data_IF_603777624322
#
_entry.id   IF_603777624322
#
_cell.length_a   1.000
_cell.length_b   1.000
_cell.length_c   1.000
_cell.angle_alpha   90.00
_cell.angle_beta   90.00
_cell.angle_gamma   90.00
#
_symmetry.space_group_name_H-M   'P 1'
#
loop_
_entity.id
_entity.type
_entity.pdbx_description
1 polymer ?
#
# COMPACT_ATOMS: atom_id res chain seq x y z
N UNK A 1 -19.63 -9.98 -6.18
CA UNK A 1 -18.51 -10.38 -5.01
C UNK A 1 -19.22 -11.84 -4.30
N UNK A 2 -18.67 -12.74 -3.72
CA UNK A 2 -19.24 -14.22 -3.42
C UNK A 2 -19.86 -13.55 -2.38
N UNK A 3 -20.90 -14.57 -2.02
CA UNK A 3 -21.29 -14.21 -0.69
C UNK A 3 -20.60 -14.68 0.32
N UNK A 4 -19.70 -15.69 0.52
CA UNK A 4 -18.99 -16.09 1.46
C UNK A 4 -17.55 -14.86 1.49
N UNK A 5 -17.37 -14.81 0.77
CA UNK A 5 -16.41 -13.31 1.10
C UNK A 5 -16.62 -12.46 1.69
N UNK A 6 -18.19 -11.51 1.06
CA UNK A 6 -18.63 -10.49 2.12
C UNK A 6 -18.85 -10.76 3.57
N UNK A 7 -19.32 -12.20 3.83
CA UNK A 7 -19.87 -12.59 5.24
C UNK A 7 -18.36 -12.62 5.87
N UNK A 8 -17.44 -12.82 5.02
CA UNK A 8 -15.76 -13.01 5.99
C UNK A 8 -15.27 -11.62 5.80
N UNK A 9 -15.63 -10.67 5.20
CA UNK A 9 -14.70 -9.24 4.79
C UNK A 9 -15.73 -8.84 6.54
N UNK A 10 -17.19 -8.80 6.30
CA UNK A 10 -17.96 -8.14 7.71
C UNK A 10 -17.98 -8.61 8.85
N UNK A 11 -17.46 -10.00 9.31
CA UNK A 11 -16.99 -10.73 9.89
C UNK A 11 -15.19 -9.78 10.85
N UNK A 12 -14.43 -9.88 9.56
CA UNK A 12 -12.94 -9.03 9.60
C UNK A 12 -13.28 -7.85 10.38
N UNK A 13 -14.20 -7.00 10.00
CA UNK A 13 -14.18 -5.61 9.53
C UNK A 13 -15.13 -5.36 11.39
N UNK A 14 -16.24 -6.41 11.94
CA UNK A 14 -16.95 -6.40 12.80
C UNK A 14 -15.69 -6.96 14.23
N UNK A 15 -15.11 -7.72 13.91
CA UNK A 15 -13.88 -7.97 15.03
C UNK A 15 -12.73 -6.90 14.88
N UNK A 16 -12.46 -6.27 14.09
CA UNK A 16 -11.15 -4.72 14.14
C UNK A 16 -12.29 -4.04 14.79
N UNK A 17 -13.25 -3.40 14.78
CA UNK A 17 -14.06 -2.62 15.92
C UNK A 17 -14.00 -2.57 16.74
N UNK A 18 -14.18 -4.00 17.48
CA UNK A 18 -14.59 -4.39 18.57
C UNK A 18 -13.46 -4.27 19.59
N UNK A 19 -12.06 -4.92 18.37
CA UNK A 19 -10.76 -5.11 19.30
C UNK A 19 -10.44 -3.48 19.92
N UNK A 20 -10.61 -2.70 18.34
CA UNK A 20 -9.99 -1.11 18.91
C UNK A 20 -10.87 -0.49 20.14
N UNK A 21 -11.63 -1.09 20.67
CA UNK A 21 -12.46 -0.48 21.32
C UNK A 21 -11.95 -1.21 23.31
N UNK A 22 -11.82 -2.64 23.00
CA UNK A 22 -11.51 -3.40 23.77
C UNK A 22 -10.28 -3.73 24.37
N UNK A 23 -9.22 -3.64 23.51
CA UNK A 23 -7.84 -5.06 23.79
C UNK A 23 -6.92 -3.35 24.48
N UNK A 24 -6.08 -3.74 24.34
CA UNK A 24 -5.30 -3.47 26.39
C UNK A 24 -3.97 -3.41 25.40
N UNK A 25 -3.34 -2.35 25.33
CA UNK A 25 -2.07 -2.64 25.11
C UNK A 25 -0.90 -3.86 25.49
N UNK A 26 0.19 -4.07 25.43
CA UNK A 26 1.17 -5.62 25.30
C UNK A 26 0.55 -6.88 25.16
N UNK A 27 0.53 -7.52 26.13
CA UNK A 27 -0.24 -9.41 25.74
C UNK A 27 -1.64 -9.62 24.90
N UNK A 28 -2.43 -8.61 25.52
CA UNK A 28 -3.69 -8.92 24.89
C UNK A 28 -3.56 -8.16 23.69
N UNK A 29 -2.55 -7.45 23.30
CA UNK A 29 -2.74 -6.71 21.74
C UNK A 29 -1.81 -7.63 20.82
N UNK A 30 -0.78 -8.26 21.42
CA UNK A 30 -0.26 -9.38 20.67
C UNK A 30 -0.94 -10.51 20.53
N UNK A 31 -2.24 -11.05 21.10
CA UNK A 31 -2.84 -12.05 21.14
C UNK A 31 -4.32 -11.32 20.16
N UNK A 32 -5.22 -10.52 20.13
CA UNK A 32 -5.65 -10.06 18.96
C UNK A 32 -5.12 -10.04 17.74
N UNK A 33 -3.86 -9.26 17.86
CA UNK A 33 -3.09 -9.14 16.36
C UNK A 33 -2.97 -10.35 16.10
N UNK A 34 -2.88 -12.08 16.47
CA UNK A 34 -2.64 -12.78 15.98
C UNK A 34 -4.35 -13.84 15.58
N UNK A 35 -5.21 -13.16 16.24
CA UNK A 35 -6.66 -13.43 15.76
C UNK A 35 -7.08 -13.08 14.71
N UNK A 36 -6.49 -11.19 14.41
CA UNK A 36 -6.62 -10.93 13.14
C UNK A 36 -5.56 -11.44 11.80
N UNK A 37 -4.52 -11.63 12.11
CA UNK A 37 -3.36 -12.38 11.33
C UNK A 37 -4.43 -14.04 10.49
N UNK A 38 -5.20 -14.89 11.86
CA UNK A 38 -5.69 -16.13 11.16
C UNK A 38 -6.56 -15.48 9.99
N UNK A 39 -7.55 -14.90 10.92
CA UNK A 39 -9.17 -14.64 9.83
C UNK A 39 -8.93 -13.20 8.51
N UNK A 40 -7.32 -12.60 8.72
CA UNK A 40 -7.01 -11.77 7.14
C UNK A 40 -6.12 -13.31 6.40
N UNK A 41 -5.94 -14.26 6.93
CA UNK A 41 -4.89 -15.35 5.75
C UNK A 41 -6.23 -15.87 5.53
N UNK A 42 -7.30 -16.41 6.04
CA UNK A 42 -8.68 -16.94 6.03
C UNK A 42 -9.25 -16.06 4.56
N UNK A 43 -9.96 -15.05 4.76
CA UNK A 43 -9.67 -13.62 3.68
C UNK A 43 -9.23 -14.09 2.71
N UNK A 44 -7.86 -13.98 2.59
CA UNK A 44 -7.29 -14.29 1.71
C UNK A 44 -6.82 -15.36 1.20
N UNK A 45 -7.07 -16.51 1.33
CA UNK A 45 -6.96 -17.83 0.94
C UNK A 45 -8.60 -17.83 -0.23
N UNK A 46 -9.99 -17.69 1.06
CA UNK A 46 -11.55 -17.57 -0.21
C UNK A 46 -11.44 -16.76 -0.86
N UNK A 47 -10.75 -15.66 -1.16
CA UNK A 47 -10.56 -14.39 -2.16
C UNK A 47 -10.02 -14.91 -3.18
N UNK A 48 -8.59 -16.12 -3.35
CA UNK A 48 -7.92 -16.19 -4.19
C UNK A 48 -8.54 -17.52 -4.93
N UNK A 49 -9.25 -18.02 -4.00
CA UNK A 49 -9.99 -19.47 -4.50
C UNK A 49 -11.13 -19.10 -5.67
N UNK A 50 -12.15 -18.14 -4.83
CA UNK A 50 -13.76 -18.53 -5.29
C UNK A 50 -13.88 -16.59 -5.82
N UNK A 51 -13.50 -15.83 -5.79
CA UNK A 51 -13.29 -14.53 -6.63
C UNK A 51 -12.99 -14.64 -8.10
N UNK A 52 -14.18 -14.77 -8.80
CA UNK A 52 -13.88 -14.43 -10.29
C UNK A 52 -13.46 -12.83 -10.46
N UNK A 53 -11.70 -12.60 -11.05
CA UNK A 53 -11.86 -11.22 -11.32
C UNK A 53 -12.35 -10.28 -12.09
N UNK A 54 -14.08 -10.10 -11.55
CA UNK A 54 -14.73 -9.17 -12.00
C UNK A 54 -14.53 -7.98 -10.89
N UNK A 55 -15.02 -6.59 -11.14
CA UNK A 55 -14.81 -5.53 -10.46
C UNK A 55 -14.63 -5.26 -9.11
N UNK A 56 -15.46 -5.80 -8.41
CA UNK A 56 -15.56 -6.25 -6.90
C UNK A 56 -13.79 -6.85 -6.59
N UNK A 57 -13.19 -7.81 -7.06
CA UNK A 57 -11.74 -8.24 -6.38
C UNK A 57 -11.25 -6.75 -7.04
N UNK A 58 -11.18 -5.84 -8.26
CA UNK A 58 -10.10 -4.84 -8.69
C UNK A 58 -10.39 -4.02 -7.59
N UNK A 59 -11.45 -3.72 -7.20
CA UNK A 59 -11.57 -2.62 -5.82
C UNK A 59 -10.64 -3.02 -4.56
N UNK A 60 -10.88 -4.20 -4.73
CA UNK A 60 -10.31 -4.66 -3.23
C UNK A 60 -8.87 -4.49 -3.63
N UNK A 61 -8.41 -5.22 -4.94
CA UNK A 61 -6.96 -4.79 -4.91
C UNK A 61 -6.44 -3.71 -5.16
N UNK A 62 -6.95 -2.64 -5.56
CA UNK A 62 -6.67 -1.22 -5.82
C UNK A 62 -6.79 -0.96 -4.31
N UNK A 63 -7.56 -0.76 -3.21
CA UNK A 63 -7.81 -0.95 -1.65
C UNK A 63 -6.76 -1.42 -1.03
N UNK A 64 -5.93 -2.36 -1.31
CA UNK A 64 -4.79 -3.25 -0.46
C UNK A 64 -3.48 -2.38 -1.12
N UNK A 65 -3.40 -1.54 -2.64
CA UNK A 65 -2.09 -0.91 -3.19
C UNK A 65 -2.41 -0.08 -2.54
N UNK A 66 -3.32 0.94 -2.58
CA UNK A 66 -3.25 1.87 -2.02
C UNK A 66 -3.22 1.98 -0.68
N UNK A 67 -3.90 1.14 0.24
CA UNK A 67 -2.91 1.22 2.09
C UNK A 67 -1.49 1.02 1.99
N UNK A 68 -1.11 -0.07 0.97
CA UNK A 68 -0.08 -0.36 0.96
C UNK A 68 1.44 0.42 0.43
N UNK A 69 1.05 1.33 -0.55
CA UNK A 69 1.37 2.88 -0.86
C UNK A 69 1.38 3.81 -0.15
N UNK A 70 0.72 4.20 0.75
CA UNK A 70 0.60 5.32 1.80
C UNK A 70 1.07 4.59 2.86
N UNK A 71 0.91 3.88 3.58
CA UNK A 71 1.57 3.29 4.72
C UNK A 71 3.40 3.38 4.85
N UNK A 72 3.71 3.14 3.55
CA UNK A 72 5.19 2.66 3.04
C UNK A 72 5.83 4.50 2.77
N UNK A 73 5.25 5.05 2.41
CA UNK A 73 5.82 6.19 1.72
C UNK A 73 5.90 6.96 3.35
N UNK A 74 4.72 6.97 4.08
CA UNK A 74 4.44 7.66 5.99
C UNK A 74 5.99 7.11 6.41
N UNK A 75 5.73 5.82 6.41
CA UNK A 75 6.94 5.19 7.65
C UNK A 75 8.49 5.57 7.04
N UNK A 76 8.42 5.32 5.57
CA UNK A 76 9.82 5.97 4.86
C UNK A 76 10.22 7.45 5.39
N UNK A 77 8.91 8.24 5.28
CA UNK A 77 9.11 9.79 5.69
C UNK A 77 9.59 9.74 7.34
N UNK A 78 9.19 8.89 7.92
CA UNK A 78 9.34 9.23 9.23
C UNK A 78 11.03 8.49 10.13
N UNK A 79 11.08 7.30 9.33
CA UNK A 79 11.85 6.73 9.59
C UNK A 79 14.10 7.32 9.17
N UNK A 80 13.42 7.35 7.78
CA UNK A 80 14.39 7.79 6.58
C UNK A 80 14.76 9.74 6.93
N UNK A 81 13.82 10.35 8.04
CA UNK A 81 14.12 11.97 7.96
C UNK A 81 15.56 12.11 8.60
N UNK A 82 16.21 13.39 8.80
CA UNK A 82 17.29 13.89 9.53
C UNK A 82 16.88 13.58 10.76
N UNK A 83 17.52 13.21 11.75
CA UNK A 83 17.70 13.26 13.36
C UNK A 83 16.82 11.66 13.62
N UNK A 84 16.33 11.24 12.90
CA UNK A 84 15.88 9.31 12.59
C UNK A 84 17.02 8.94 13.98
N UNK A 85 16.43 8.29 15.18
CA UNK A 85 17.20 7.06 15.46
C UNK A 85 17.88 6.65 14.76
N UNK A 86 19.32 6.01 15.45
CA UNK A 86 20.16 4.64 15.04
C UNK A 86 18.87 3.21 14.98
N UNK A 87 18.98 2.95 13.40
CA UNK A 87 18.52 1.70 13.48
C UNK A 87 17.62 1.69 12.82
N UNK A 88 17.34 3.24 12.17
CA UNK A 88 15.45 3.71 11.76
C UNK A 88 15.76 3.37 10.09
N UNK A 89 16.77 3.50 9.46
CA UNK A 89 16.67 2.49 8.34
C UNK A 89 16.77 0.90 8.28
N UNK A 90 17.21 0.25 9.12
CA UNK A 90 17.22 -1.32 9.25
C UNK A 90 15.80 -1.67 9.89
N UNK A 91 15.29 -0.93 10.60
CA UNK A 91 13.96 -0.78 10.68
C UNK A 91 12.78 -1.01 9.55
N UNK A 92 13.15 0.16 8.61
CA UNK A 92 12.58 0.16 7.75
C UNK A 92 12.68 -0.93 6.71
N UNK A 93 13.69 -1.49 6.45
CA UNK A 93 14.05 -2.49 5.96
C UNK A 93 12.97 -4.09 6.18
N UNK A 94 13.25 -3.76 7.60
CA UNK A 94 12.49 -4.99 8.37
C UNK A 94 11.09 -4.84 8.46
N UNK A 95 10.27 -3.20 8.33
CA UNK A 95 8.98 -3.17 8.26
C UNK A 95 8.91 -3.82 6.56
N UNK A 96 9.58 -3.24 5.44
CA UNK A 96 9.58 -3.36 4.31
C UNK A 96 9.84 -4.53 3.70
N UNK A 97 10.03 -5.82 4.67
CA UNK A 97 10.41 -7.11 3.99
C UNK A 97 11.66 -7.12 3.09
N UNK A 98 12.04 -6.30 3.20
CA UNK A 98 13.40 -5.94 2.09
C UNK A 98 15.06 -6.30 2.70
N UNK A 99 14.84 -6.69 3.57
CA UNK A 99 16.31 -6.68 4.12
C UNK A 99 17.13 -7.46 3.59
N UNK A 100 17.07 -9.06 3.16
CA UNK A 100 17.21 -10.05 1.85
C UNK A 100 17.46 -9.23 0.54
N UNK A 101 16.87 -8.82 -0.08
CA UNK A 101 16.92 -7.86 -1.08
C UNK A 101 17.90 -6.84 -1.10
N UNK A 102 17.75 -5.74 -0.06
CA UNK A 102 18.91 -4.66 0.57
C UNK A 102 20.34 -5.42 0.31
N UNK A 103 20.59 -6.62 1.18
CA UNK A 103 21.61 -7.33 1.24
C UNK A 103 21.97 -7.91 -0.06
N UNK A 104 21.31 -8.17 -0.90
CA UNK A 104 21.56 -8.71 -2.13
C UNK A 104 22.31 -8.00 -3.14
N UNK A 105 21.51 -6.36 -3.30
CA UNK A 105 21.61 -5.22 -4.05
C UNK A 105 22.68 -4.48 -3.84
N UNK A 106 22.86 -4.79 -2.27
CA UNK A 106 23.63 -3.00 -1.82
C UNK A 106 24.64 -3.96 -0.69
N UNK A 107 26.16 -4.58 -1.22
CA UNK A 107 26.57 -5.21 -0.17
C UNK A 107 27.42 -4.02 1.00
N UNK A 108 27.19 -2.98 1.05
CA UNK A 108 27.29 -1.91 2.34
C UNK A 108 26.15 -1.86 2.88
N UNK A 109 26.63 -1.23 4.86
CA UNK A 109 25.26 -1.42 5.64
C UNK A 109 24.11 -0.08 4.83
N UNK A 110 23.13 -0.05 5.58
CA UNK A 110 21.83 0.54 5.02
C UNK A 110 22.01 2.04 5.27
N UNK A 111 22.38 2.91 3.84
CA UNK A 111 22.21 3.81 3.50
C UNK A 111 20.70 4.29 3.39
N UNK A 112 20.32 6.12 3.95
CA UNK A 112 19.31 6.53 3.84
C UNK A 112 18.63 6.25 2.12
N UNK A 113 19.67 6.67 0.97
CA UNK A 113 20.07 6.48 -0.17
C UNK A 113 19.41 5.11 -0.76
N UNK A 114 19.93 4.13 -0.28
CA UNK A 114 19.92 2.99 -1.08
C UNK A 114 18.21 2.21 -0.27
N UNK A 115 17.85 2.42 0.90
CA UNK A 115 16.55 2.48 1.62
C UNK A 115 15.21 3.21 0.54
N UNK A 116 15.81 4.00 0.43
CA UNK A 116 14.73 4.84 -0.27
C UNK A 116 14.62 4.46 -2.16
N UNK A 117 15.63 3.76 -2.34
CA UNK A 117 16.10 3.07 -3.76
C UNK A 117 15.21 1.99 -4.00
N UNK A 118 15.48 1.37 -2.50
CA UNK A 118 14.87 -0.21 -2.73
C UNK A 118 13.40 -0.22 -2.40
N UNK A 119 12.81 1.03 -1.33
CA UNK A 119 11.50 1.01 -0.87
C UNK A 119 10.42 1.75 -1.51
N UNK A 120 10.77 3.05 -2.25
CA UNK A 120 10.11 3.71 -2.83
C UNK A 120 10.23 4.10 -4.42
N UNK A 121 11.35 3.49 -5.10
CA UNK A 121 11.73 4.23 -6.45
C UNK A 121 11.99 2.12 -7.51
N UNK A 122 11.82 1.34 -6.53
CA UNK A 122 12.60 0.01 -7.26
C UNK A 122 11.23 -0.43 -8.04
N UNK A 123 10.64 -0.26 -9.43
CA UNK A 123 9.80 -1.03 -10.07
C UNK A 123 9.86 -2.68 -10.46
N UNK A 124 10.68 -3.47 -9.42
CA UNK A 124 11.11 -4.45 -9.55
C UNK A 124 10.62 -5.07 -7.69
N UNK A 125 10.73 -4.62 -6.88
CA UNK A 125 10.37 -4.34 -5.65
C UNK A 125 8.82 -4.53 -5.07
N UNK A 126 8.24 -6.17 -4.98
CA UNK A 126 6.80 -5.35 -5.04
C UNK A 126 5.89 -4.63 -3.54
N UNK A 127 7.35 -4.43 -2.68
CA UNK A 127 6.97 -3.61 -1.47
C UNK A 127 7.53 -2.26 -1.73
N UNK A 128 7.92 -2.09 -2.99
CA UNK A 128 8.00 -0.23 -2.92
C UNK A 128 6.96 0.52 -3.61
N UNK A 129 6.95 1.87 -3.55
CA UNK A 129 5.67 2.85 -4.31
C UNK A 129 5.66 2.65 -5.09
N UNK A 130 6.73 2.88 -6.06
CA UNK A 130 6.60 2.40 -7.08
C UNK A 130 5.94 1.16 -8.26
N UNK A 131 6.09 0.19 -7.57
CA UNK A 131 5.57 -0.86 -8.00
C UNK A 131 4.18 -0.81 -7.40
N UNK A 132 3.86 -0.37 -6.28
CA UNK A 132 2.09 0.02 -6.13
C UNK A 132 2.20 0.67 -7.06
N UNK A 133 2.31 1.86 -7.09
CA UNK A 133 1.52 2.97 -8.43
C UNK A 133 1.56 1.91 -9.59
N UNK A 134 2.66 1.43 -10.25
CA UNK A 134 2.14 0.46 -11.31
C UNK A 134 1.44 -0.61 -11.21
N UNK A 135 0.92 -0.88 -10.45
CA UNK A 135 -0.08 -2.03 -10.35
C UNK A 135 -1.79 -1.35 -9.98
N UNK A 136 -1.62 -0.27 -9.32
CA UNK A 136 -2.44 0.81 -9.59
C UNK A 136 -2.84 1.15 -10.46
N UNK A 137 -2.31 1.67 -11.46
CA UNK A 137 -2.46 2.05 -12.81
C UNK A 137 -2.95 0.87 -13.47
N UNK A 138 -2.00 -0.17 -13.65
CA UNK A 138 -3.01 -1.32 -14.24
C UNK A 138 -4.30 -1.66 -13.69
N UNK A 139 -4.90 -1.74 -12.67
CA UNK A 139 -6.05 -1.99 -12.07
C UNK A 139 -7.25 -1.09 -12.60
N UNK A 140 -7.00 0.39 -12.33
CA UNK A 140 -7.59 1.54 -12.53
C UNK A 140 -7.62 1.64 -14.10
N UNK A 141 -6.61 0.83 -14.70
CA UNK A 141 -7.29 0.94 -16.22
C UNK A 141 -8.45 -0.29 -16.72
N UNK A 142 -8.05 -0.87 -15.81
CA UNK A 142 -8.92 -2.18 -16.26
C UNK A 142 -10.79 -1.91 -15.66
N UNK A 143 -10.80 -0.58 -15.25
CA UNK A 143 -12.54 -0.69 -14.10
C UNK A 143 -13.22 0.38 -15.37
N UNK A 144 -14.45 -0.26 -15.71
CA UNK A 144 -15.29 0.19 -16.46
C UNK A 144 -15.48 1.78 -16.27
N UNK A 145 -15.06 2.19 -17.63
CA UNK A 145 -15.22 3.63 -17.68
C UNK A 145 -16.33 4.18 -17.26
N UNK A 146 -15.97 5.26 -16.67
CA UNK A 146 -17.12 6.12 -16.01
C UNK A 146 -17.18 7.93 -16.64
N UNK A 147 -16.22 8.19 -17.78
CA UNK A 147 -15.97 8.60 -18.88
C UNK A 147 -16.48 8.17 -19.96
N UNK A 148 -16.85 8.88 -21.08
CA UNK A 148 -17.69 8.45 -22.33
C UNK A 148 -16.29 7.87 -22.74
N UNK A 149 -16.90 7.05 -23.67
CA UNK A 149 -15.67 6.56 -24.80
C UNK A 149 -14.44 7.10 -25.47
N UNK A 150 -13.28 6.82 -24.81
CA UNK A 150 -12.00 7.13 -25.52
C UNK A 150 -11.13 7.94 -25.05
N UNK A 151 -11.94 8.23 -23.60
CA UNK A 151 -11.29 9.51 -22.30
C UNK A 151 -10.81 8.57 -21.32
N UNK A 152 -9.87 9.06 -20.63
CA UNK A 152 -9.32 8.10 -19.26
C UNK A 152 -10.07 8.90 -18.47
N UNK A 153 -10.42 8.05 -17.13
CA UNK A 153 -11.24 8.46 -16.35
C UNK A 153 -10.28 9.82 -14.92
N UNK A 154 -10.84 10.23 -14.09
CA UNK A 154 -10.04 11.75 -13.28
C UNK A 154 -8.88 10.64 -12.25
N UNK A 155 -9.10 9.55 -11.99
CA UNK A 155 -8.69 8.49 -11.33
C UNK A 155 -7.72 7.89 -11.71
N UNK A 156 -7.68 7.72 -13.44
CA UNK A 156 -6.83 7.18 -14.63
C UNK A 156 -5.78 7.82 -14.89
N UNK A 157 -6.11 9.13 -14.63
CA UNK A 157 -5.09 10.60 -15.26
C UNK A 157 -4.02 11.04 -14.18
N UNK A 158 -4.75 10.76 -13.11
CA UNK A 158 -4.39 11.30 -11.26
C UNK A 158 -3.12 9.66 -11.10
N UNK A 159 -3.22 8.66 -11.46
CA UNK A 159 -2.46 7.27 -10.92
C UNK A 159 -1.44 8.17 -12.41
N UNK A 160 -1.78 7.80 -13.44
CA UNK A 160 -0.81 8.39 -14.52
C UNK A 160 0.12 9.11 -13.83
N UNK A 161 -0.20 10.36 -13.64
CA UNK A 161 0.62 12.05 -12.84
C UNK A 161 1.11 11.17 -12.15
N UNK A 162 0.79 10.58 -11.26
CA UNK A 162 1.85 10.47 -9.66
C UNK A 162 3.01 9.54 -9.93
N UNK A 163 2.41 7.96 -10.96
CA UNK A 163 3.61 7.31 -11.36
C UNK A 163 4.60 7.64 -12.15
N UNK A 164 4.30 8.65 -13.13
CA UNK A 164 5.69 9.54 -13.57
C UNK A 164 6.31 10.50 -12.83
N UNK A 165 5.54 11.20 -12.13
CA UNK A 165 6.27 12.06 -10.98
C UNK A 165 6.85 11.16 -9.96
N UNK A 166 6.89 9.95 -9.81
CA UNK A 166 7.98 9.24 -9.04
C UNK A 166 9.12 8.35 -10.13
N UNK A 167 8.81 8.17 -11.20
CA UNK A 167 9.90 7.34 -12.12
C UNK A 167 10.50 8.17 -12.43
N UNK A 168 10.66 9.33 -12.45
CA UNK A 168 11.59 10.25 -13.02
C UNK A 168 12.77 11.04 -12.04
N UNK A 169 12.12 11.01 -10.94
CA UNK A 169 12.65 10.89 -9.01
C UNK A 169 14.33 9.95 -9.17
N UNK A 170 15.41 10.85 -8.21
CA UNK A 170 16.46 10.13 -7.74
C UNK A 170 16.45 10.02 -6.37
N UNK A 171 16.89 9.18 -5.45
CA UNK A 171 16.67 8.97 -4.29
C UNK A 171 17.34 10.37 -3.49
N UNK A 172 17.67 10.93 -3.85
CA UNK A 172 18.00 12.65 -3.29
C UNK A 172 17.11 13.40 -3.53
N UNK A 173 15.93 13.15 -4.58
CA UNK A 173 14.62 13.73 -4.27
C UNK A 173 13.39 13.94 -3.33
N UNK A 174 13.62 12.47 -2.37
CA UNK A 174 12.74 11.71 -2.07
C UNK A 174 12.89 12.20 -0.38
N UNK A 175 13.01 13.28 -0.35
CA UNK A 175 13.05 14.15 1.09
C UNK A 175 11.71 13.75 1.82
N UNK A 176 12.14 13.54 3.22
CA UNK A 176 11.13 13.35 4.63
C UNK A 176 9.36 13.84 3.59
N UNK A 177 9.54 15.38 3.89
CA UNK A 177 8.25 16.33 3.32
C UNK A 177 7.53 15.45 1.61
N UNK A 178 8.60 15.27 0.90
CA UNK A 178 8.31 14.63 -0.41
C UNK A 178 7.58 13.53 -0.21
N UNK A 179 8.04 12.30 0.63
CA UNK A 179 7.26 11.36 0.71
C UNK A 179 6.10 11.46 2.06
N UNK A 180 5.82 12.35 2.50
CA UNK A 180 4.76 12.33 3.16
C UNK A 180 3.36 13.28 2.64
N UNK A 181 3.75 13.88 1.33
CA UNK A 181 3.26 14.61 0.07
C UNK A 181 2.82 13.40 -0.51
N UNK A 182 3.57 12.93 -1.43
CA UNK A 182 3.19 11.21 -1.82
C UNK A 182 2.20 10.81 -0.93
N UNK A 183 2.45 10.17 -0.03
CA UNK A 183 1.03 9.48 0.36
C UNK A 183 0.08 10.13 0.65
N UNK A 184 -0.37 11.62 1.20
CA UNK A 184 -1.20 12.24 0.68
C UNK A 184 -2.16 12.18 -0.66
N UNK A 185 -1.08 12.51 -1.49
CA UNK A 185 -1.61 12.22 -3.12
C UNK A 185 -1.67 11.00 -2.99
N UNK A 186 -1.42 9.58 -2.67
CA UNK A 186 -2.01 8.41 -2.85
C UNK A 186 -3.45 8.18 -2.11
N UNK A 187 -3.49 9.04 -1.22
CA UNK A 187 -4.99 8.93 -0.32
C UNK A 187 -5.78 9.50 -1.46
N UNK A 188 -5.60 10.58 -1.98
CA UNK A 188 -6.33 11.47 -2.90
C UNK A 188 -7.06 10.84 -4.06
N UNK A 189 -6.08 9.91 -4.55
CA UNK A 189 -6.60 9.13 -5.11
C UNK A 189 -7.77 7.88 -4.71
N UNK A 190 -8.01 7.66 -3.69
CA UNK A 190 -8.77 6.77 -2.61
C UNK A 190 -10.09 7.76 -2.96
N UNK A 191 -10.33 8.90 -2.89
CA UNK A 191 -11.46 10.05 -3.06
C UNK A 191 -11.69 10.03 -4.16
N UNK A 192 -10.97 10.67 -5.04
CA UNK A 192 -11.10 10.62 -6.86
C UNK A 192 -12.11 9.09 -7.29
N UNK A 193 -11.73 8.00 -6.60
CA UNK A 193 -12.12 6.73 -6.74
C UNK A 193 -13.67 6.45 -6.51
N UNK A 194 -13.38 6.86 -4.66
CA UNK A 194 -15.14 6.74 -4.49
C UNK A 194 -16.23 7.76 -4.76
N UNK A 195 -15.41 9.04 -5.58
CA UNK A 195 -16.44 9.41 -5.71
C UNK A 195 -16.78 9.35 -7.01
N UNK A 196 -16.28 8.51 -8.10
CA UNK A 196 -16.24 7.93 -9.56
C UNK A 196 -17.32 6.45 -9.16
N UNK A 197 -16.97 6.06 -8.31
CA UNK A 197 -17.72 4.77 -8.24
C UNK A 197 -18.70 4.12 -7.23
N UNK A 198 -18.58 5.14 -6.02
CA UNK A 198 -19.76 5.02 -4.61
C UNK A 198 -19.75 5.58 -4.58
N UNK A 199 -20.24 7.13 -4.94
CA UNK A 199 -21.65 7.80 -4.70
C UNK A 199 -21.05 9.25 -3.70
#
# INVERSE_FOLDING_TARGET
FSPDGWLALKDLSKTVHKFAETVAPGDDATRAMTVMLRKLAGFSGLLHENMYRFTGWRFLEIGRRLERGIQIARTLSRLTRKGAPEGALDMMLEIGDSVMTHRRQYPVQAGRRTVIDLLALDPLNPRSVLFQLERLKTEIGMLPSVGGEGHMSTAAKEILQLNTAIAVREPSDMTADVLDDLATEIGNLYNSLAKAYFG
#
